data_IF_821093976370
#
_entry.id   IF_821093976370
#
_cell.length_a   1.000
_cell.length_b   1.000
_cell.length_c   1.000
_cell.angle_alpha   90.00
_cell.angle_beta   90.00
_cell.angle_gamma   90.00
#
_symmetry.space_group_name_H-M   'P 1'
#
loop_
_entity.id
_entity.type
_entity.pdbx_description
1 polymer ?
#
# COMPACT_ATOMS: atom_id res chain seq x y z
N UNK A 1 12.53 2.55 9.24
CA UNK A 1 11.67 1.31 9.59
C UNK A 1 12.86 0.15 9.15
N UNK A 2 12.53 -0.98 9.60
CA UNK A 2 13.68 -2.31 9.49
C UNK A 2 12.69 -3.54 9.65
N UNK A 3 11.05 -3.13 8.94
CA UNK A 3 10.27 -4.47 9.26
C UNK A 3 10.24 -5.10 7.79
N UNK A 4 10.40 -4.18 6.52
CA UNK A 4 9.99 -4.36 5.20
C UNK A 4 11.30 -5.27 4.77
N UNK A 5 10.96 -6.16 3.83
CA UNK A 5 11.62 -7.14 3.10
C UNK A 5 12.67 -6.51 2.32
N UNK A 6 13.82 -6.90 2.00
CA UNK A 6 14.85 -6.12 0.67
C UNK A 6 13.73 -6.25 -0.41
N UNK A 7 13.41 -7.24 -0.85
CA UNK A 7 12.14 -6.99 -1.99
C UNK A 7 11.16 -6.04 -1.76
N UNK A 8 10.63 -6.01 -0.69
CA UNK A 8 9.90 -5.02 -0.77
C UNK A 8 10.16 -3.41 -0.88
N UNK A 9 11.36 -3.54 -0.18
CA UNK A 9 11.91 -2.12 0.02
C UNK A 9 12.55 -1.89 -2.07
N UNK A 10 12.90 -2.82 -2.32
CA UNK A 10 13.26 -2.68 -4.14
C UNK A 10 12.11 -2.53 -5.03
N UNK A 11 10.68 -2.96 -4.30
CA UNK A 11 9.39 -2.36 -5.29
C UNK A 11 9.13 -1.05 -5.08
N UNK A 12 9.19 -0.28 -3.69
CA UNK A 12 9.23 0.65 -3.43
C UNK A 12 10.12 1.66 -4.23
N UNK A 13 11.61 1.54 -4.21
CA UNK A 13 12.70 2.29 -4.72
C UNK A 13 11.96 1.74 -6.21
N UNK A 14 11.61 1.31 -7.11
CA UNK A 14 11.35 0.93 -8.11
C UNK A 14 9.99 2.23 -8.56
N UNK A 15 9.21 1.98 -7.48
CA UNK A 15 7.94 3.21 -7.77
C UNK A 15 8.29 4.54 -7.93
N UNK A 16 9.16 4.45 -6.45
CA UNK A 16 9.70 6.05 -6.41
C UNK A 16 10.32 6.23 -7.67
N UNK A 17 11.21 5.98 -8.67
CA UNK A 17 12.08 5.96 -9.77
C UNK A 17 11.55 6.74 -10.49
N UNK A 18 9.82 6.30 -10.74
CA UNK A 18 9.25 6.17 -12.00
C UNK A 18 8.09 7.06 -11.17
N UNK A 19 8.13 8.12 -10.33
CA UNK A 19 6.83 8.95 -9.59
C UNK A 19 5.86 8.21 -9.79
N UNK A 20 5.62 7.11 -9.24
CA UNK A 20 4.41 6.36 -9.25
C UNK A 20 3.97 6.63 -7.87
N UNK A 21 2.31 7.53 -8.10
CA UNK A 21 1.58 7.89 -6.85
C UNK A 21 1.09 6.53 -6.25
N UNK A 22 1.56 6.28 -5.29
CA UNK A 22 0.98 5.17 -4.04
C UNK A 22 0.77 5.14 -2.59
N UNK A 23 0.05 4.50 -2.46
CA UNK A 23 -0.12 4.53 -0.81
C UNK A 23 0.21 3.14 0.19
N UNK A 24 0.88 2.97 0.74
CA UNK A 24 1.31 1.93 1.56
C UNK A 24 0.33 1.68 3.03
N UNK A 25 -1.20 0.37 2.79
CA UNK A 25 -1.97 0.26 3.54
C UNK A 25 -1.80 -0.95 4.27
N UNK A 26 -3.05 -1.41 4.80
CA UNK A 26 -2.78 -2.89 4.96
C UNK A 26 -1.93 -2.96 6.28
N UNK A 27 -1.46 -4.45 6.80
CA UNK A 27 -0.71 -4.63 7.48
C UNK A 27 0.30 -4.04 7.82
N UNK A 28 1.24 -3.62 7.38
CA UNK A 28 2.17 -3.15 6.82
C UNK A 28 2.22 -1.27 7.46
N UNK A 29 0.99 -0.87 7.24
CA UNK A 29 0.28 0.64 7.90
C UNK A 29 0.14 0.48 9.14
N UNK A 30 -0.46 -0.38 9.40
CA UNK A 30 -1.07 -0.76 10.83
C UNK A 30 -0.19 -0.86 11.80
N UNK A 31 1.09 -1.86 11.46
CA UNK A 31 2.81 -2.08 12.14
C UNK A 31 3.33 -0.68 11.85
N UNK A 32 3.18 -0.07 11.04
CA UNK A 32 3.95 1.80 10.95
C UNK A 32 3.10 2.54 11.96
N UNK A 33 1.83 2.65 12.15
CA UNK A 33 1.13 3.57 13.19
C UNK A 33 1.11 2.38 15.01
N UNK A 34 2.10 1.62 14.96
CA UNK A 34 2.50 1.37 16.23
C UNK A 34 1.53 -0.36 17.25
N UNK A 35 0.78 -0.71 15.77
CA UNK A 35 0.00 -2.12 16.13
C UNK A 35 0.92 -3.09 15.63
N UNK A 36 1.53 -3.33 16.35
CA UNK A 36 2.73 -4.11 15.72
C UNK A 36 1.88 -5.83 15.27
N UNK A 37 2.10 -6.61 14.52
CA UNK A 37 1.11 -7.78 14.80
C UNK A 37 1.93 -8.43 13.22
N UNK A 38 2.03 -9.88 13.41
CA UNK A 38 2.45 -10.56 11.92
C UNK A 38 1.83 -10.10 11.02
N UNK A 39 2.30 -9.82 9.48
CA UNK A 39 2.20 -9.53 8.48
C UNK A 39 2.99 -10.15 7.32
N UNK A 40 2.62 -10.63 6.30
CA UNK A 40 3.43 -11.27 5.45
C UNK A 40 3.34 -10.29 3.92
N UNK A 41 1.73 -10.04 3.48
CA UNK A 41 1.62 -9.43 2.23
C UNK A 41 2.15 -7.70 2.12
N UNK A 42 2.86 -7.08 1.53
CA UNK A 42 3.03 -5.47 1.22
C UNK A 42 1.38 -5.28 0.58
N UNK A 43 0.68 -4.66 0.94
CA UNK A 43 -0.49 -3.78 0.05
C UNK A 43 -0.34 -2.62 0.08
N UNK A 44 -0.06 -2.19 -1.46
CA UNK A 44 0.26 -1.22 -1.65
C UNK A 44 -0.89 -0.72 -3.11
N UNK A 45 -1.71 0.71 -2.46
CA UNK A 45 -2.91 1.53 -2.90
C UNK A 45 -2.23 2.04 -4.11
N UNK A 46 -2.90 1.99 -5.18
CA UNK A 46 -2.16 2.87 -6.30
C UNK A 46 -3.20 3.76 -7.05
N UNK A 47 -3.49 5.14 -7.55
CA UNK A 47 -4.00 6.02 -7.82
C UNK A 47 -4.43 5.41 -9.53
N UNK A 48 -5.75 5.57 -9.48
CA UNK A 48 -7.02 4.96 -11.28
C UNK A 48 -6.13 6.52 -11.69
N UNK A 49 -5.26 6.47 -12.91
CA UNK A 49 -4.71 7.28 -13.41
C UNK A 49 -4.25 7.04 -14.45
N UNK A 50 -4.65 7.59 -15.73
CA UNK A 50 -3.52 6.80 -17.10
C UNK A 50 -2.07 6.78 -16.89
N UNK A 51 -1.87 7.84 -16.99
CA UNK A 51 -0.39 8.41 -16.96
C UNK A 51 0.50 7.72 -15.19
N UNK A 52 -0.39 7.60 -14.03
CA UNK A 52 0.33 6.75 -13.17
C UNK A 52 0.27 5.29 -13.52
N UNK A 53 -0.87 4.57 -13.94
CA UNK A 53 -0.97 3.31 -14.71
C UNK A 53 0.38 2.74 -15.52
N UNK A 54 0.61 3.66 -16.42
CA UNK A 54 1.47 3.43 -17.77
C UNK A 54 3.11 3.61 -16.78
N UNK A 55 3.16 4.49 -15.46
CA UNK A 55 4.20 4.65 -14.68
C UNK A 55 4.65 3.29 -13.93
N UNK A 56 3.72 2.89 -13.31
CA UNK A 56 3.31 1.99 -12.35
C UNK A 56 3.98 0.78 -13.37
N UNK A 57 3.23 0.55 -14.44
CA UNK A 57 3.81 -0.70 -15.68
C UNK A 57 5.24 -0.31 -15.78
N UNK A 58 6.34 0.31 -15.80
CA UNK A 58 7.40 0.49 -15.98
C UNK A 58 8.20 0.28 -14.89
N UNK A 59 7.35 0.49 -13.67
CA UNK A 59 8.32 -0.03 -12.31
C UNK A 59 8.33 -1.01 -12.18
N UNK A 60 7.10 -1.84 -12.64
CA UNK A 60 6.96 -3.09 -12.72
C UNK A 60 7.93 -4.26 -13.69
N UNK A 61 8.51 -3.43 -14.85
CA UNK A 61 9.25 -3.86 -15.57
C UNK A 61 10.76 -3.77 -15.17
N UNK A 62 11.00 -2.46 -14.52
CA UNK A 62 12.44 -2.41 -13.73
C UNK A 62 12.33 -2.86 -12.03
N UNK A 63 11.44 -3.59 -12.00
CA UNK A 63 11.63 -4.99 -10.63
C UNK A 63 11.72 -6.00 -11.22
N UNK A 64 11.41 -6.87 -12.04
CA UNK A 64 11.45 -7.62 -12.95
C UNK A 64 10.44 -8.50 -13.27
N UNK A 65 9.04 -7.80 -13.14
CA UNK A 65 7.88 -8.35 -13.51
C UNK A 65 7.51 -8.27 -14.90
N UNK A 66 8.35 -7.55 -16.02
CA UNK A 66 7.77 -7.44 -17.37
C UNK A 66 7.12 -9.14 -17.98
N UNK A 67 7.29 -10.02 -17.35
CA UNK A 67 6.65 -11.42 -18.13
C UNK A 67 5.41 -11.89 -17.68
N UNK A 68 5.18 -11.14 -16.68
CA UNK A 68 3.96 -11.13 -16.00
C UNK A 68 2.66 -10.74 -17.06
N UNK A 69 3.30 -9.92 -18.13
CA UNK A 69 1.99 -9.18 -18.88
C UNK A 69 1.01 -8.03 -18.70
N UNK A 70 1.43 -7.43 -17.69
CA UNK A 70 0.64 -6.34 -16.95
C UNK A 70 0.70 -5.17 -17.82
N UNK A 71 -0.29 -4.73 -18.23
CA UNK A 71 -0.47 -3.35 -18.96
C UNK A 71 -1.11 -2.39 -17.92
N UNK A 72 -1.55 -0.73 -18.63
CA UNK A 72 -1.85 0.22 -17.73
C UNK A 72 -3.31 0.05 -17.44
N UNK A 73 -3.90 -1.12 -18.60
CA UNK A 73 -5.66 -1.01 -18.39
C UNK A 73 -6.15 -1.26 -17.03
N UNK A 74 -4.86 -2.59 -16.76
CA UNK A 74 -5.30 -3.63 -15.33
C UNK A 74 -5.61 -2.93 -14.62
N UNK A 75 -4.92 -1.62 -14.46
CA UNK A 75 -4.88 -0.63 -13.30
C UNK A 75 -6.13 0.70 -13.38
N UNK A 76 -7.34 0.50 -14.14
CA UNK A 76 -7.91 1.82 -14.50
C UNK A 76 -9.41 1.61 -14.03
N UNK A 77 -9.51 0.16 -13.10
CA UNK A 77 -10.90 -0.15 -12.82
C UNK A 77 -10.73 0.17 -11.38
N UNK A 78 -11.59 0.56 -10.43
CA UNK A 78 -11.53 -0.04 -9.13
C UNK A 78 -12.33 -1.04 -8.75
N UNK A 79 -11.68 -1.44 -7.72
CA UNK A 79 -12.28 -2.84 -7.21
C UNK A 79 -11.07 -3.56 -7.54
N UNK A 80 -9.94 -3.68 -7.99
CA UNK A 80 -8.77 -4.69 -8.58
C UNK A 80 -8.04 -4.78 -7.72
N UNK A 81 -7.35 -5.82 -7.39
CA UNK A 81 -6.42 -6.73 -6.35
C UNK A 81 -5.67 -7.53 -7.64
N UNK A 82 -4.07 -6.84 -7.81
CA UNK A 82 -3.35 -7.70 -8.88
C UNK A 82 -1.89 -8.29 -7.87
N UNK A 83 -2.17 -9.62 -7.93
CA UNK A 83 -1.10 -10.09 -6.66
C UNK A 83 -0.08 -10.73 -7.15
N UNK A 84 1.63 -10.06 -7.14
CA UNK A 84 2.80 -10.25 -7.76
C UNK A 84 3.13 -10.90 -6.28
N UNK A 85 4.08 -12.39 -6.97
CA UNK A 85 4.89 -13.03 -6.39
C UNK A 85 3.63 -14.25 -5.17
N UNK A 86 4.88 -15.07 -4.81
CA UNK A 86 4.03 -16.15 -3.64
C UNK A 86 4.45 -15.49 -2.41
N UNK A 87 3.98 -16.54 -1.23
CA UNK A 87 4.41 -16.54 0.06
C UNK A 87 5.23 -17.16 0.20
N UNK A 88 6.27 -16.36 0.86
CA UNK A 88 6.40 -15.33 2.17
C UNK A 88 5.98 -14.37 1.96
N UNK A 89 6.46 -13.73 0.27
CA UNK A 89 6.91 -12.13 0.25
C UNK A 89 5.66 -11.89 -1.10
N UNK A 90 4.81 -11.70 -0.86
CA UNK A 90 3.35 -11.16 -1.97
C UNK A 90 3.24 -9.69 -1.57
N UNK A 91 2.75 -9.34 -3.01
CA UNK A 91 2.66 -7.61 -2.89
C UNK A 91 1.00 -7.71 -3.68
N UNK A 92 0.59 -6.90 -3.06
CA UNK A 92 -0.67 -6.90 -3.41
C UNK A 92 -0.88 -5.25 -3.93
N UNK A 93 -1.03 -5.31 -5.07
CA UNK A 93 -1.62 -3.84 -5.73
C UNK A 93 -3.00 -3.51 -5.78
N UNK A 94 -3.33 -2.70 -4.87
CA UNK A 94 -5.13 -2.49 -5.00
C UNK A 94 -5.28 -1.32 -5.90
N UNK A 95 -6.58 -1.23 -6.52
CA UNK A 95 -7.10 -0.04 -7.09
C UNK A 95 -8.08 1.13 -6.19
N UNK A 96 -8.76 0.29 -4.98
CA UNK A 96 -9.08 1.21 -4.61
C UNK A 96 -9.07 0.29 -3.25
N UNK A 97 -9.47 1.15 -2.03
CA UNK A 97 -9.74 0.35 -0.27
C UNK A 97 -11.05 0.78 0.10
N UNK A 98 -11.67 0.28 0.64
CA UNK A 98 -12.90 0.30 1.61
C UNK A 98 -12.91 1.73 2.44
N UNK A 99 -13.85 2.51 2.19
CA UNK A 99 -14.86 3.65 2.93
C UNK A 99 -14.04 5.35 2.80
N UNK A 100 -12.34 4.61 1.74
CA UNK A 100 -11.96 6.21 1.55
C UNK A 100 -11.12 6.26 0.39
N UNK A 101 -11.25 7.70 0.05
CA UNK A 101 -10.72 7.81 -1.51
C UNK A 101 -9.47 8.05 -1.61
N UNK A 102 -8.56 7.79 -2.46
CA UNK A 102 -7.36 8.34 -3.16
C UNK A 102 -6.98 9.34 -2.89
N UNK A 103 -7.20 10.68 -3.21
CA UNK A 103 -6.99 11.69 -3.42
C UNK A 103 -6.55 12.48 -2.34
N UNK A 104 -7.60 12.02 -1.03
CA UNK A 104 -7.99 12.70 0.14
C UNK A 104 -6.77 12.02 0.89
N UNK A 105 -6.68 10.55 0.83
CA UNK A 105 -5.54 9.98 1.80
C UNK A 105 -4.01 10.20 1.50
N UNK A 106 -4.17 10.81 0.40
CA UNK A 106 -3.02 10.95 -0.81
C UNK A 106 -2.24 12.64 0.25
N UNK A 107 -3.03 13.36 0.40
CA UNK A 107 -2.87 14.37 1.05
C UNK A 107 -2.44 14.45 2.54
N UNK A 108 -3.13 13.83 3.08
CA UNK A 108 -2.68 13.66 4.43
C UNK A 108 -1.67 12.44 4.81
N UNK A 109 -1.07 12.04 3.79
CA UNK A 109 -0.11 11.03 3.79
C UNK A 109 1.03 11.18 4.33
N UNK A 110 1.72 9.74 5.14
CA UNK A 110 2.79 10.11 6.09
C UNK A 110 4.14 10.13 5.50
N UNK A 111 4.90 10.30 5.77
CA UNK A 111 6.21 9.56 4.64
C UNK A 111 7.07 9.16 5.33
N UNK A 112 7.55 7.92 5.56
CA UNK A 112 8.75 7.14 6.37
C UNK A 112 9.62 6.89 5.23
N UNK A 113 10.48 6.49 6.32
CA UNK A 113 11.68 5.61 5.61
C UNK A 113 11.44 4.11 5.75
N UNK A 114 12.18 3.76 4.71
CA UNK A 114 11.87 2.01 4.99
C UNK A 114 12.80 1.37 5.01
N UNK A 115 14.04 1.74 4.98
CA UNK A 115 15.00 1.01 4.39
C UNK A 115 16.17 1.39 3.37
N UNK A 116 16.38 2.85 3.66
CA UNK A 116 16.94 3.94 3.31
C UNK A 116 16.29 4.61 1.72
N UNK A 117 14.87 4.01 1.56
CA UNK A 117 14.28 4.86 0.27
C UNK A 117 12.90 5.53 1.43
N UNK A 118 12.26 6.84 0.85
CA UNK A 118 10.97 7.35 1.50
C UNK A 118 9.61 6.30 0.67
N UNK A 119 8.63 5.96 1.28
CA UNK A 119 7.13 5.72 1.24
C UNK A 119 6.53 6.55 1.89
N UNK A 120 5.42 6.96 1.10
CA UNK A 120 4.10 7.14 1.60
C UNK A 120 3.36 6.26 1.98
N UNK A 121 2.38 6.46 3.36
CA UNK A 121 2.10 5.50 4.06
C UNK A 121 0.80 5.97 4.11
N UNK A 122 -0.68 5.41 4.42
CA UNK A 122 -1.96 6.13 4.68
C UNK A 122 -1.99 6.89 6.68
N UNK A 123 -2.63 7.78 6.46
CA UNK A 123 -2.30 8.30 7.50
C UNK A 123 -3.51 7.83 8.78
N UNK A 124 -2.87 7.75 9.83
CA UNK A 124 -3.69 7.06 10.81
C UNK A 124 -5.48 7.35 10.97
N UNK A 125 -5.53 8.59 11.00
CA UNK A 125 -7.06 8.85 10.49
C UNK A 125 -7.88 8.30 9.52
N UNK A 126 -6.94 7.91 8.51
CA UNK A 126 -7.71 7.22 7.30
C UNK A 126 -7.67 5.90 7.16
N UNK A 127 -6.65 5.48 7.84
CA UNK A 127 -6.38 4.19 8.04
C UNK A 127 -7.55 3.24 9.22
N UNK A 128 -7.65 4.17 10.00
CA UNK A 128 -8.60 3.68 10.76
C UNK A 128 -10.04 3.57 9.96
N UNK A 129 -10.56 4.95 9.36
CA UNK A 129 -11.51 5.08 8.64
C UNK A 129 -12.13 3.79 7.80
N UNK A 130 -10.78 3.62 6.90
CA UNK A 130 -10.92 2.00 6.16
C UNK A 130 -11.07 0.70 6.94
N UNK A 131 -10.38 0.96 7.82
CA UNK A 131 -10.71 -0.80 9.05
C UNK A 131 -12.24 -0.36 9.02
N UNK A 132 -12.80 0.68 9.56
CA UNK A 132 -14.17 0.65 10.27
C UNK A 132 -15.05 0.26 9.22
N UNK A 133 -15.06 0.75 7.94
CA UNK A 133 -15.43 0.47 6.70
C UNK A 133 -15.41 -0.77 6.24
N UNK A 134 -14.32 -1.50 6.75
CA UNK A 134 -14.07 -3.36 5.83
C UNK A 134 -14.98 -3.62 7.04
N UNK A 135 -15.04 -3.25 7.85
CA UNK A 135 -15.88 -4.64 8.87
C UNK A 135 -15.55 -5.76 9.52
N UNK A 136 -14.36 -6.48 8.93
CA UNK A 136 -13.96 -7.74 9.21
C UNK A 136 -13.71 -8.10 10.89
N UNK A 137 -13.69 -9.01 11.41
CA UNK A 137 -13.39 -8.95 12.78
C UNK A 137 -12.05 -8.65 13.06
N UNK A 138 -10.98 -9.07 12.10
CA UNK A 138 -9.59 -8.64 12.41
C UNK A 138 -9.36 -6.57 12.02
N UNK A 139 -10.44 -6.52 11.43
CA UNK A 139 -10.08 -4.91 10.86
C UNK A 139 -10.72 -4.08 12.33
N UNK A 140 -11.56 -4.17 12.71
CA UNK A 140 -12.01 -4.03 14.28
C UNK A 140 -11.42 -4.02 15.01
N UNK A 141 -10.87 -5.57 15.63
CA UNK A 141 -9.61 -4.99 16.31
C UNK A 141 -9.11 -4.10 16.09
N UNK A 142 -8.31 -4.02 14.70
CA UNK A 142 -7.16 -3.53 14.37
C UNK A 142 -7.64 -1.58 14.31
N UNK A 143 -8.82 -1.38 14.04
CA UNK A 143 -9.11 -0.10 14.50
C UNK A 143 -9.36 0.33 15.82
N UNK A 144 -9.62 -0.38 16.66
CA UNK A 144 -9.60 0.12 18.76
C UNK A 144 -8.37 -0.32 18.58
N UNK A 145 -7.07 -0.69 18.64
CA UNK A 145 -6.14 -0.70 18.99
C UNK A 145 -5.66 0.95 18.02
N UNK A 146 -5.82 1.38 16.90
CA UNK A 146 -5.42 2.09 16.46
C UNK A 146 -5.88 3.27 16.73
N UNK A 147 -7.40 3.56 17.21
CA UNK A 147 -7.71 4.31 18.52
C UNK A 147 -7.34 4.56 19.50
N UNK A 148 -6.71 3.45 20.26
CA UNK A 148 -6.49 4.14 21.16
C UNK A 148 -5.44 4.56 21.78
N UNK A 149 -4.04 3.83 20.23
CA UNK A 149 -3.01 5.02 20.09
C UNK A 149 -3.53 6.37 19.69
N UNK A 150 -4.58 6.75 18.68
CA UNK A 150 -4.67 8.06 18.37
C UNK A 150 -5.08 9.12 19.13
N UNK A 151 -5.34 8.42 20.42
CA UNK A 151 -5.93 9.07 21.72
C UNK A 151 -4.42 9.37 22.53
N UNK A 152 -3.65 8.79 22.90
CA UNK A 152 -2.57 9.08 23.55
C UNK A 152 -1.49 10.15 23.32
#
# INVERSE_FOLDING_TARGET
MKFLSPDFVEFIECCDRREVRFLIVGGYAVAAHGHSRATKDLDVWVLIDPGNAERLVLALEDFGMESVGLTPADFMEPDVVVQLGYPPLRIDLLTSVTGVAFTDCWENRVILDVGGVEAGFISLPDLIANKRAAGRPQDVVDADVLEDRRQR
#
